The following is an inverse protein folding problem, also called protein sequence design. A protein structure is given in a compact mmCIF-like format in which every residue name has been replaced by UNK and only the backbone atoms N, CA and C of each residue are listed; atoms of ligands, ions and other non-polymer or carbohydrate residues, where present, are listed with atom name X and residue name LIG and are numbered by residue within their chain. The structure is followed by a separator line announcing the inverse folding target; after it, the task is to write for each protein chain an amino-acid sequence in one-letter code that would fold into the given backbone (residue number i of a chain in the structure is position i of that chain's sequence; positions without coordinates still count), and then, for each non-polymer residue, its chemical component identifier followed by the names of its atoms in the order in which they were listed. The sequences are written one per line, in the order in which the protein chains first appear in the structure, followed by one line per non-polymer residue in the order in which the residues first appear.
data_IF_339343683055
#
_entry.id   IF_339343683055
#
_cell.length_a   1.000
_cell.length_b   1.000
_cell.length_c   1.000
_cell.angle_alpha   90.00
_cell.angle_beta   90.00
_cell.angle_gamma   90.00
#
_symmetry.space_group_name_H-M   'P 1'
#
loop_
_entity.id
_entity.type
_entity.pdbx_description
1 polymer ?
#
# COMPACT_ATOMS: atom_id res chain seq x y z
N UNK A 1 25.27 -2.23 6.99
CA UNK A 1 24.51 -2.79 5.53
C UNK A 1 22.99 -2.43 5.24
N UNK A 2 22.77 -1.54 5.98
CA UNK A 2 21.17 -1.29 5.48
C UNK A 2 20.66 -0.31 4.70
N UNK A 3 21.62 -0.08 3.98
CA UNK A 3 21.39 1.36 2.74
C UNK A 3 20.67 0.93 1.64
N UNK A 4 19.90 -0.35 1.24
CA UNK A 4 19.25 -0.23 -0.22
C UNK A 4 17.89 -0.89 0.05
N UNK A 5 17.29 -1.91 0.88
CA UNK A 5 16.01 -2.00 1.28
C UNK A 5 14.94 -1.07 1.22
N UNK A 6 15.65 -0.33 2.37
CA UNK A 6 14.84 0.91 2.02
C UNK A 6 14.21 1.30 1.19
N UNK A 7 14.61 1.30 0.16
CA UNK A 7 14.56 2.04 -1.07
C UNK A 7 13.46 1.05 -1.90
N UNK A 8 13.55 -0.26 -1.70
CA UNK A 8 12.65 -1.07 -2.51
C UNK A 8 11.00 -1.18 -1.81
N UNK A 9 11.01 -0.79 -0.40
CA UNK A 9 10.01 -1.04 0.28
C UNK A 9 9.43 0.71 -0.17
N UNK A 10 9.86 1.21 -0.44
CA UNK A 10 9.37 2.93 -0.91
C UNK A 10 8.75 2.31 -2.24
N UNK A 11 9.31 1.93 -3.35
CA UNK A 11 8.88 1.31 -4.29
C UNK A 11 7.57 0.23 -3.98
N UNK A 12 7.62 -0.42 -3.40
CA UNK A 12 6.56 -1.05 -3.23
C UNK A 12 5.49 -0.19 -2.70
N UNK A 13 5.21 0.48 -2.08
CA UNK A 13 4.06 1.33 -1.25
C UNK A 13 3.67 2.23 -2.69
N UNK A 14 5.03 3.13 -3.42
CA UNK A 14 4.32 4.17 -4.19
C UNK A 14 3.63 3.18 -5.66
N UNK A 15 3.62 1.56 -5.61
CA UNK A 15 2.97 1.22 -6.44
C UNK A 15 0.95 0.30 -5.73
N UNK A 16 1.23 0.24 -4.77
CA UNK A 16 0.05 -0.15 -3.63
C UNK A 16 -1.07 0.97 -3.76
N UNK A 17 -0.52 2.08 -4.02
CA UNK A 17 -0.72 3.53 -3.66
C UNK A 17 -1.20 4.13 -5.00
N UNK A 18 -0.65 3.91 -5.91
CA UNK A 18 -0.79 4.52 -7.55
C UNK A 18 -2.79 3.62 -7.77
N UNK A 19 -3.07 2.99 -7.08
CA UNK A 19 -4.23 2.39 -7.55
C UNK A 19 -5.51 2.48 -6.73
N UNK A 20 -5.71 3.28 -6.47
CA UNK A 20 -7.36 4.13 -5.94
C UNK A 20 -8.11 3.55 -6.78
N UNK A 21 -8.24 3.02 -7.98
CA UNK A 21 -8.45 2.39 -8.72
C UNK A 21 -9.38 0.76 -8.38
N UNK A 22 -8.60 0.28 -7.55
CA UNK A 22 -9.06 -0.90 -7.22
C UNK A 22 -10.62 -1.29 -6.52
N UNK A 23 -10.38 0.20 -5.95
CA UNK A 23 -11.75 0.46 -4.61
C UNK A 23 -12.77 0.76 -6.19
N UNK A 24 -13.67 -0.48 -6.26
CA UNK A 24 -15.35 -0.31 -7.29
C UNK A 24 -16.02 -0.24 -5.61
N UNK A 25 -17.10 0.24 -5.22
CA UNK A 25 -17.77 -0.03 -3.90
C UNK A 25 -18.36 -1.06 -3.91
N UNK A 26 -18.43 -2.02 -4.81
CA UNK A 26 -19.05 -3.53 -4.45
C UNK A 26 -18.44 -4.42 -4.61
N UNK A 27 -16.95 -4.69 -5.55
CA UNK A 27 -16.18 -5.05 -5.79
C UNK A 27 -14.93 -4.63 -5.78
N UNK A 28 -14.69 -5.28 -4.52
CA UNK A 28 -13.23 -4.96 -4.23
C UNK A 28 -12.57 -6.20 -4.70
N UNK A 29 -12.52 -7.36 -4.61
CA UNK A 29 -12.14 -8.46 -4.60
C UNK A 29 -11.74 -8.42 -6.21
N UNK A 30 -12.70 -8.20 -7.32
CA UNK A 30 -12.73 -8.07 -8.56
C UNK A 30 -11.64 -7.19 -8.66
N UNK A 31 -12.05 -5.77 -8.13
CA UNK A 31 -11.31 -4.65 -8.57
C UNK A 31 -9.73 -5.08 -8.30
N UNK A 32 -9.06 -5.48 -7.33
CA UNK A 32 -8.18 -5.83 -6.46
C UNK A 32 -7.60 -7.12 -7.41
N UNK A 33 -8.07 -8.30 -7.75
CA UNK A 33 -7.85 -9.02 -8.98
C UNK A 33 -7.44 -8.03 -10.10
N UNK A 34 -8.30 -7.25 -10.70
CA UNK A 34 -8.08 -6.71 -11.95
C UNK A 34 -6.74 -5.74 -11.63
N UNK A 35 -6.39 -5.07 -10.29
CA UNK A 35 -5.27 -4.19 -10.50
C UNK A 35 -3.75 -5.43 -10.33
N UNK A 36 -3.96 -6.46 -9.29
CA UNK A 36 -2.98 -7.30 -9.79
C UNK A 36 -2.43 -8.00 -11.03
N UNK A 37 -3.57 -8.02 -12.34
CA UNK A 37 -3.42 -8.73 -13.15
C UNK A 37 -2.93 -7.54 -14.17
N UNK A 38 -3.34 -6.11 -13.79
CA UNK A 38 -3.09 -5.17 -14.74
C UNK A 38 -1.60 -4.89 -14.74
N UNK A 39 -1.04 -4.88 -12.91
CA UNK A 39 0.79 -4.87 -12.99
C UNK A 39 0.92 -6.25 -13.58
N UNK A 40 0.94 -6.96 -13.26
CA UNK A 40 1.66 -8.16 -13.59
C UNK A 40 1.81 -8.56 -15.36
N UNK A 41 0.28 -7.72 -15.98
CA UNK A 41 0.83 -7.58 -17.37
C UNK A 41 1.51 -6.64 -17.81
N UNK A 42 1.92 -5.24 -17.00
CA UNK A 42 3.02 -4.57 -17.27
C UNK A 42 4.25 -4.65 -16.70
N UNK A 43 4.49 -5.67 -16.02
CA UNK A 43 5.65 -6.56 -16.57
C UNK A 43 6.22 -7.07 -17.51
N UNK A 44 4.97 -7.84 -17.79
CA UNK A 44 5.46 -8.74 -19.53
C UNK A 44 5.85 -7.56 -20.63
N UNK A 45 5.64 -6.35 -19.72
CA UNK A 45 5.92 -5.37 -21.25
C UNK A 45 7.25 -4.72 -20.96
N UNK A 46 7.87 -4.70 -19.47
CA UNK A 46 8.89 -4.46 -19.40
C UNK A 46 8.91 -2.88 -18.86
N UNK A 47 7.81 -3.01 -18.22
CA UNK A 47 7.19 -1.32 -17.87
C UNK A 47 7.58 -1.06 -16.24
N UNK A 48 8.20 -1.84 -15.78
CA UNK A 48 8.24 -2.33 -14.11
C UNK A 48 9.83 -1.97 -13.97
N UNK A 49 10.62 -1.39 -13.01
CA UNK A 49 11.43 -0.74 -12.91
C UNK A 49 12.36 -1.91 -12.09
N UNK A 50 12.03 -2.83 -11.64
CA UNK A 50 12.49 -4.13 -11.33
C UNK A 50 11.07 -5.17 -11.98
N UNK A 51 11.75 -6.62 -11.78
CA UNK A 51 10.76 -8.35 -12.16
C UNK A 51 10.23 -8.11 -10.66
N UNK A 52 8.71 -7.88 -10.89
CA UNK A 52 8.04 -7.75 -9.64
C UNK A 52 6.54 -8.46 -9.97
N UNK A 53 6.39 -9.07 -9.47
CA UNK A 53 5.18 -9.85 -9.34
C UNK A 53 3.88 -9.59 -8.14
N UNK A 54 2.51 -9.16 -8.33
CA UNK A 54 2.17 -8.55 -7.12
C UNK A 54 0.84 -9.66 -6.96
N UNK A 55 0.50 -10.12 -5.96
CA UNK A 55 -0.39 -11.42 -5.41
C UNK A 55 -1.28 -10.47 -4.33
N UNK A 56 -2.56 -11.37 -3.69
CA UNK A 56 -2.87 -11.09 -2.50
C UNK A 56 -3.32 -12.55 -1.84
N UNK A 57 -3.41 -12.58 -0.84
CA UNK A 57 -4.23 -14.32 -0.13
C UNK A 57 -4.84 -13.65 1.25
N UNK A 58 -5.35 -14.57 1.80
CA UNK A 58 -6.16 -14.46 3.26
C UNK A 58 -7.50 -13.43 2.91
N UNK A 59 -7.82 -13.48 1.79
CA UNK A 59 -8.99 -12.87 1.49
C UNK A 59 -10.15 -12.91 2.30
N UNK A 60 -10.52 -12.11 3.48
CA UNK A 60 -11.51 -12.30 4.32
C UNK A 60 -12.25 -11.36 3.79
N UNK A 61 -13.98 -11.24 3.48
CA UNK A 61 -14.76 -10.59 2.84
C UNK A 61 -16.05 -10.70 4.39
N UNK A 62 -15.95 -9.36 5.23
CA UNK A 62 -16.98 -9.03 5.80
C UNK A 62 -17.89 -8.47 5.10
N UNK A 63 -19.17 -7.96 5.69
CA UNK A 63 -19.93 -7.59 5.28
C UNK A 63 -19.76 -6.11 5.44
N UNK A 64 -19.61 -5.30 6.58
CA UNK A 64 -18.81 -3.66 6.79
C UNK A 64 -17.01 -3.39 6.46
N UNK A 65 -16.74 -4.99 6.54
CA UNK A 65 -15.07 -4.50 6.99
C UNK A 65 -14.65 -5.93 5.23
N UNK A 66 -13.38 -5.59 4.94
CA UNK A 66 -12.59 -6.84 4.72
C UNK A 66 -11.12 -6.71 4.58
N UNK A 67 -10.54 -7.82 4.93
CA UNK A 67 -9.14 -7.86 5.25
C UNK A 67 -8.22 -8.58 3.94
N UNK A 68 -6.86 -8.32 3.62
CA UNK A 68 -6.52 -9.32 2.56
C UNK A 68 -4.92 -8.42 3.22
N UNK A 69 -3.96 -9.65 2.43
CA UNK A 69 -2.43 -9.17 2.64
C UNK A 69 -2.41 -9.39 0.69
N UNK A 70 -1.56 -7.95 0.97
CA UNK A 70 -0.91 -7.96 -0.40
C UNK A 70 0.36 -8.35 -0.74
N UNK A 71 0.91 -9.13 -1.08
CA UNK A 71 2.61 -9.50 -1.65
C UNK A 71 2.95 -9.43 -2.65
N UNK A 72 4.24 -8.74 -2.76
CA UNK A 72 4.50 -7.90 -3.81
C UNK A 72 6.08 -8.82 -3.60
N UNK A 73 6.34 -9.70 -4.39
CA UNK A 73 7.13 -10.68 -4.52
C UNK A 73 8.04 -10.10 -5.79
N UNK A 74 9.46 -10.06 -5.68
CA UNK A 74 10.99 -9.94 -6.03
C UNK A 74 11.30 -11.04 -6.97
N UNK A 75 10.62 -10.90 -8.18
CA UNK A 75 10.96 -12.57 -8.95
C UNK A 75 12.71 -12.82 -9.09
N UNK A 76 12.84 -11.82 -9.90
CA UNK A 76 14.53 -11.88 -9.80
C UNK A 76 15.51 -11.05 -9.19
N UNK A 77 14.68 -10.35 -7.85
CA UNK A 77 15.86 -10.01 -6.96
C UNK A 77 15.83 -8.32 -7.27
N UNK A 78 16.12 -7.50 -6.58
CA UNK A 78 16.90 -6.04 -7.00
C UNK A 78 17.78 -5.86 -6.62
N UNK A 79 19.18 -6.44 -6.86
CA UNK A 79 20.30 -6.05 -6.59
C UNK A 79 20.78 -4.76 -6.38
N UNK A 80 20.03 -3.85 -6.87
CA UNK A 80 20.14 -2.12 -6.41
C UNK A 80 19.50 -1.60 -4.81
N UNK A 81 18.92 -2.45 -4.65
CA UNK A 81 18.04 -2.77 -3.82
C UNK A 81 18.29 -3.67 -2.40
N UNK A 82 19.09 -4.43 -2.16
CA UNK A 82 20.10 -5.89 -2.28
C UNK A 82 18.75 -6.68 -1.55
N UNK A 83 17.66 -6.78 -2.60
CA UNK A 83 16.73 -7.60 -2.01
C UNK A 83 17.17 -8.89 -2.82
N UNK A 84 16.98 -9.86 -2.85
CA UNK A 84 17.35 -11.70 -2.91
C UNK A 84 16.14 -12.13 -3.78
N UNK A 85 16.56 -12.88 -5.37
CA UNK A 85 15.26 -13.14 -5.57
C UNK A 85 14.10 -13.97 -4.87
N UNK A 86 13.01 -13.74 -5.09
CA UNK A 86 11.95 -14.53 -4.21
C UNK A 86 11.67 -14.13 -2.65
N UNK A 87 12.53 -13.10 -2.45
CA UNK A 87 11.91 -11.91 -1.43
C UNK A 87 10.63 -10.95 -1.50
N UNK A 88 9.93 -11.72 -0.46
CA UNK A 88 8.60 -10.41 -0.42
C UNK A 88 8.33 -9.20 0.36
N UNK A 89 7.75 -8.22 -0.12
CA UNK A 89 6.92 -7.19 0.56
C UNK A 89 5.71 -7.67 0.91
N UNK A 90 5.33 -7.55 2.35
CA UNK A 90 3.46 -8.61 2.49
C UNK A 90 3.09 -6.93 3.33
N UNK A 91 1.42 -6.81 2.93
CA UNK A 91 0.79 -5.93 3.47
C UNK A 91 -0.50 -5.57 3.48
N UNK A 92 -0.38 -5.63 5.24
CA UNK A 92 -1.77 -5.92 5.64
C UNK A 92 -2.86 -5.06 4.94
N UNK A 93 -3.79 -4.96 4.46
CA UNK A 93 -5.30 -4.03 4.43
C UNK A 93 -6.13 -4.71 4.74
N UNK A 94 -6.69 -3.61 5.39
CA UNK A 94 -7.92 -3.36 6.41
C UNK A 94 -9.24 -1.97 4.92
N UNK A 95 -9.79 -3.06 4.68
CA UNK A 95 -10.87 -2.36 4.17
C UNK A 95 -12.11 -2.00 5.14
N UNK A 96 -12.66 -0.79 4.98
CA UNK A 96 -14.02 -0.77 5.65
C UNK A 96 -15.13 -0.10 4.77
N UNK A 97 -16.34 -0.85 5.03
CA UNK A 97 -17.39 -0.45 3.76
C UNK A 97 -18.43 0.19 4.56
N UNK A 98 -19.32 1.27 4.08
CA UNK A 98 -20.18 1.49 4.68
C UNK A 98 -20.90 2.83 4.04
N UNK A 99 -21.66 3.32 5.04
CA UNK A 99 -22.11 5.10 4.39
C UNK A 99 -21.39 6.07 5.86
N UNK A 100 -20.73 5.18 6.24
CA UNK A 100 -19.73 5.63 7.78
C UNK A 100 -18.71 4.60 8.09
N UNK A 101 -17.48 5.10 7.96
CA UNK A 101 -16.48 3.85 8.29
C UNK A 101 -15.99 4.17 9.47
N UNK A 102 -16.23 3.60 10.99
CA UNK A 102 -16.69 3.77 11.91
C UNK A 102 -15.18 4.03 12.54
N UNK A 103 -13.88 3.54 11.82
CA UNK A 103 -12.75 3.85 12.32
C UNK A 103 -11.60 5.47 12.25
N UNK A 104 -12.50 6.18 10.93
CA UNK A 104 -12.72 7.51 10.52
C UNK A 104 -13.53 8.11 11.90
N UNK A 105 -14.60 7.76 11.76
CA UNK A 105 -15.27 8.50 12.94
C UNK A 105 -15.05 8.73 14.12
N UNK A 106 -14.02 7.45 14.38
CA UNK A 106 -12.60 7.67 15.79
C UNK A 106 -11.70 8.49 15.97
N UNK A 107 -11.35 8.63 14.83
CA UNK A 107 -10.65 9.91 14.00
C UNK A 107 -10.53 11.09 14.20
N UNK A 108 -11.97 11.72 14.25
CA UNK A 108 -12.70 13.15 13.97
C UNK A 108 -12.69 13.27 12.61
N UNK A 109 -12.89 12.28 11.71
CA UNK A 109 -13.15 12.77 10.45
C UNK A 109 -14.50 12.78 10.02
N UNK A 110 -15.46 13.26 10.05
CA UNK A 110 -17.15 12.63 10.65
C UNK A 110 -17.77 13.20 8.62
N UNK A 111 -16.67 13.32 8.02
CA UNK A 111 -17.32 13.09 6.05
C UNK A 111 -17.27 11.73 5.86
N UNK A 112 -19.03 11.70 5.43
CA UNK A 112 -19.12 10.27 4.78
C UNK A 112 -18.20 9.77 4.08
N UNK A 113 -17.93 8.28 3.53
CA UNK A 113 -17.11 7.66 2.49
C UNK A 113 -17.54 6.74 2.58
N UNK A 114 -17.65 6.28 1.27
CA UNK A 114 -17.61 4.38 0.83
C UNK A 114 -17.04 3.50 1.39
N UNK A 115 -15.71 3.75 1.44
CA UNK A 115 -15.02 2.63 2.07
C UNK A 115 -13.63 3.79 2.92
N UNK A 116 -12.89 3.11 3.60
CA UNK A 116 -11.55 3.61 3.77
C UNK A 116 -11.07 2.38 3.83
N UNK A 117 -9.53 2.38 3.81
CA UNK A 117 -8.78 1.29 3.59
C UNK A 117 -7.24 1.71 4.28
N UNK A 118 -7.15 0.93 5.45
CA UNK A 118 -5.52 0.96 6.32
C UNK A 118 -4.62 -0.04 5.51
N UNK A 119 -3.79 0.39 5.33
CA UNK A 119 -2.78 -0.55 4.84
C UNK A 119 -1.44 -0.22 5.61
N UNK A 120 -1.21 -1.51 6.53
CA UNK A 120 0.75 -1.65 7.18
C UNK A 120 1.53 -2.28 6.55
N UNK A 121 2.42 -2.02 6.85
CA UNK A 121 3.73 -3.13 6.04
C UNK A 121 3.58 -4.33 7.07
N UNK A 122 3.82 -5.40 6.74
CA UNK A 122 4.07 -6.58 7.37
C UNK A 122 5.37 -6.36 8.15
N UNK A 123 5.66 -7.25 8.84
CA UNK A 123 7.47 -7.41 9.51
C UNK A 123 7.53 -8.58 9.18
N UNK A 124 8.53 -8.83 8.53
CA UNK A 124 9.22 -10.06 7.53
C UNK A 124 10.79 -9.81 7.42
N UNK A 125 11.39 -10.88 7.24
CA UNK A 125 13.17 -10.78 6.91
C UNK A 125 13.43 -9.78 5.96
N UNK A 126 12.64 -9.41 5.42
CA UNK A 126 13.03 -7.97 3.88
C UNK A 126 12.71 -7.15 4.80
N UNK A 127 12.09 -6.62 6.07
CA UNK A 127 11.30 -5.52 5.89
C UNK A 127 12.09 -5.26 7.87
N UNK A 128 11.99 -6.35 9.24
CA UNK A 128 12.58 -5.95 9.71
C UNK A 128 13.41 -5.25 10.10
N UNK A 129 14.63 -4.86 9.09
CA UNK A 129 15.44 -3.78 9.56
C UNK A 129 14.48 -2.33 9.69
N UNK A 130 13.13 -2.18 9.08
CA UNK A 130 12.95 -1.45 8.91
C UNK A 130 12.21 -0.74 10.63
N UNK A 131 11.47 -1.90 10.98
CA UNK A 131 10.97 -2.17 12.12
C UNK A 131 11.91 -2.01 13.46
N UNK A 132 12.92 -2.38 13.00
CA UNK A 132 13.85 -2.22 13.88
C UNK A 132 14.18 -0.91 14.25
N UNK A 133 14.58 0.02 13.40
CA UNK A 133 14.71 1.38 12.91
C UNK A 133 13.22 2.46 13.22
N UNK A 134 12.27 1.85 13.49
CA UNK A 134 10.90 2.65 13.80
C UNK A 134 11.07 2.04 15.12
N UNK A 135 11.66 1.27 16.01
CA UNK A 135 11.41 0.99 17.69
C UNK A 135 10.05 -0.18 17.31
N UNK A 136 10.17 -0.53 16.66
CA UNK A 136 9.53 -2.00 16.34
C UNK A 136 8.02 -1.37 16.55
N UNK A 137 7.36 0.16 16.16
CA UNK A 137 6.29 0.48 15.57
C UNK A 137 6.31 0.20 14.20
N UNK A 138 5.02 0.27 13.55
CA UNK A 138 4.75 0.29 11.93
C UNK A 138 5.52 1.12 11.05
N UNK A 139 6.77 1.42 10.39
CA UNK A 139 7.44 2.74 9.86
C UNK A 139 7.14 2.87 9.03
N UNK A 140 5.49 2.74 7.95
CA UNK A 140 4.87 3.24 7.55
C UNK A 140 3.69 2.56 7.60
N UNK A 141 2.61 3.76 8.03
CA UNK A 141 1.11 3.68 7.54
C UNK A 141 0.33 4.52 6.46
N UNK A 142 -0.98 3.52 6.03
CA UNK A 142 -1.46 4.02 4.77
C UNK A 142 -2.85 4.19 5.38
N UNK A 143 -3.33 5.25 5.09
CA UNK A 143 -5.17 5.74 5.00
C UNK A 143 -5.50 6.01 3.74
N UNK A 144 -6.16 5.54 2.69
CA UNK A 144 -6.93 5.50 1.71
C UNK A 144 -8.56 5.65 2.28
N UNK A 145 -9.41 6.71 1.64
CA UNK A 145 -10.01 7.07 1.41
C UNK A 145 -10.97 7.36 0.30
N UNK A 146 -12.14 6.68 0.49
CA UNK A 146 -12.81 6.76 -1.17
C UNK A 146 -14.30 7.40 -1.03
N UNK A 147 -14.16 8.92 -1.38
CA UNK A 147 -15.32 9.71 -0.86
C UNK A 147 -16.72 9.20 -1.58
N UNK A 148 -18.27 9.56 -1.75
CA UNK A 148 -18.94 9.34 -2.55
C UNK A 148 -18.79 10.68 -3.70
N UNK A 149 -18.43 10.34 -4.85
CA UNK A 149 -18.23 10.86 -6.33
C UNK A 149 -17.27 10.57 -6.96
N UNK A 150 -16.00 9.42 -6.47
CA UNK A 150 -15.31 8.54 -7.48
C UNK A 150 -13.66 9.55 -6.88
N UNK A 151 -14.14 10.67 -6.08
CA UNK A 151 -12.58 10.84 -5.43
C UNK A 151 -12.16 10.20 -4.52
N UNK A 152 -10.86 10.12 -4.02
CA UNK A 152 -10.07 9.49 -3.45
C UNK A 152 -9.13 10.07 -2.65
N UNK A 153 -8.70 10.15 -1.61
CA UNK A 153 -7.45 11.07 -1.05
C UNK A 153 -6.62 9.40 0.21
N UNK A 154 -5.38 9.78 0.06
CA UNK A 154 -4.56 8.74 0.71
C UNK A 154 -3.59 9.85 1.41
N UNK A 155 -3.81 9.26 2.79
CA UNK A 155 -2.73 9.65 3.71
C UNK A 155 -1.76 8.75 4.07
N UNK A 156 -0.45 9.36 3.76
CA UNK A 156 0.81 8.28 4.39
C UNK A 156 1.48 8.96 5.08
N UNK A 157 1.71 8.04 6.46
CA UNK A 157 1.64 8.50 7.81
C UNK A 157 3.12 7.68 7.83
N UNK A 158 4.69 8.64 7.82
CA UNK A 158 6.44 7.86 7.82
C UNK A 158 6.30 7.97 9.27
N UNK A 159 6.27 6.95 10.13
CA UNK A 159 7.15 6.78 11.53
C UNK A 159 8.92 7.42 11.34
N UNK A 160 9.01 8.25 12.45
CA UNK A 160 10.19 8.56 12.35
C UNK A 160 11.36 7.68 12.56
N UNK A 161 11.97 7.51 11.31
CA UNK A 161 13.19 6.26 11.26
C UNK A 161 14.26 6.47 10.95
N UNK A 162 15.46 6.71 11.56
CA UNK A 162 16.57 6.93 11.26
C UNK A 162 16.98 5.98 9.84
N UNK A 163 17.56 6.87 8.60
CA UNK A 163 17.64 4.93 7.39
C UNK A 163 18.92 5.62 7.11
N UNK A 164 20.39 5.67 8.22
CA UNK A 164 21.27 5.96 7.69
C UNK A 164 21.76 7.46 7.32
N UNK A 165 22.13 8.18 6.34
CA UNK A 165 22.06 9.68 6.03
C UNK A 165 20.49 9.74 5.33
N UNK A 166 19.54 9.81 5.32
CA UNK A 166 18.48 9.62 5.36
C UNK A 166 17.24 9.51 6.69
N UNK A 167 17.29 10.79 7.31
CA UNK A 167 15.97 10.81 8.64
C UNK A 167 15.01 11.46 7.97
N UNK A 168 13.97 10.23 8.00
CA UNK A 168 12.60 11.02 7.66
C UNK A 168 11.75 11.84 9.04
N UNK A 169 11.82 12.87 9.19
CA UNK A 169 11.00 13.17 10.39
C UNK A 169 9.67 12.48 10.30
N UNK A 170 8.50 12.50 11.29
CA UNK A 170 7.42 12.66 11.25
C UNK A 170 6.87 13.41 9.97
N UNK A 171 6.13 12.20 9.17
CA UNK A 171 5.91 12.69 7.75
C UNK A 171 4.52 12.36 7.35
N UNK A 172 3.49 13.31 7.20
CA UNK A 172 2.29 12.98 7.02
C UNK A 172 2.19 13.60 4.95
N UNK A 173 2.11 12.58 4.06
CA UNK A 173 2.06 12.71 2.70
C UNK A 173 0.42 12.75 2.17
N UNK A 174 0.08 13.76 2.05
CA UNK A 174 -1.63 13.32 1.49
C UNK A 174 -1.81 14.01 -0.13
N UNK A 175 -2.02 12.80 -0.87
CA UNK A 175 -2.40 12.59 -2.15
C UNK A 175 -3.79 12.55 -2.41
N UNK A 176 -4.68 13.29 -3.63
CA UNK A 176 -6.18 13.45 -3.98
C UNK A 176 -6.13 13.15 -5.15
N UNK A 177 -6.93 12.13 -5.23
CA UNK A 177 -7.32 11.88 -6.97
C UNK A 177 -8.98 12.27 -6.82
N UNK A 178 -9.29 12.86 -8.11
CA UNK A 178 -10.24 12.88 -8.98
C UNK A 178 -10.89 11.63 -9.33
N UNK A 179 -12.25 11.07 -9.70
CA UNK A 179 -12.85 10.25 -10.65
C UNK A 179 -12.52 10.42 -12.03
N UNK A 180 -12.02 11.34 -12.35
CA UNK A 180 -11.60 11.46 -13.58
C UNK A 180 -10.38 12.08 -14.39
N UNK A 181 -9.24 12.12 -13.75
CA UNK A 181 -7.61 11.95 -14.06
C UNK A 181 -6.94 10.36 -13.60
N UNK A 182 -7.25 9.89 -14.52
CA UNK A 182 -6.30 8.73 -15.10
C UNK A 182 -5.60 8.76 -15.94
N UNK A 183 -4.31 9.54 -15.08
CA UNK A 183 -3.02 9.06 -15.69
C UNK A 183 -2.09 9.74 -15.11
N UNK A 184 -0.85 8.82 -14.88
CA UNK A 184 0.35 8.84 -14.31
C UNK A 184 1.28 9.81 -15.83
N UNK A 185 1.59 11.06 -14.96
CA UNK A 185 2.07 11.74 -15.76
C UNK A 185 2.87 12.68 -14.54
#
# INVERSE_FOLDING_TARGET
MIRKSATGVIVALAVIWGGGTWYTGTQIQPGVEKFIKDFNDAKKKGEHAYDMTLSYQNFDKGFFNSRFQMQMTFDNGAPDLNIKPGQKVVFDVDVEHGPLPITMLMHGNVIPALAAAKVNLVNNELTQPLFIAAKNKSPVEATLRFAFGGSFSTTLDVAPAEYGKFSFGKGQFTFNGDGSSLWLC
#
